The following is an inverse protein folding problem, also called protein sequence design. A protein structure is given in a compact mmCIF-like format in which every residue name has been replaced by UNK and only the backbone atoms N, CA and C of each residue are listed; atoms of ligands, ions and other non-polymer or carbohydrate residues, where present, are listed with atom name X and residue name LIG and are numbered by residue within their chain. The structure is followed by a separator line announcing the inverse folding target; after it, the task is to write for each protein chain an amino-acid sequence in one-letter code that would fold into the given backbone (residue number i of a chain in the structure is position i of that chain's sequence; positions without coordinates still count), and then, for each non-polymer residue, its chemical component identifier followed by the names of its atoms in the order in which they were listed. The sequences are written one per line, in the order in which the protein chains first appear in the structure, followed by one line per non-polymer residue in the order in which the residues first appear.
data_IF_115808593690
#
_entry.id   IF_115808593690
#
_cell.length_a   1.000
_cell.length_b   1.000
_cell.length_c   1.000
_cell.angle_alpha   90.00
_cell.angle_beta   90.00
_cell.angle_gamma   90.00
#
_symmetry.space_group_name_H-M   'P 1'
#
loop_
_entity.id
_entity.type
_entity.pdbx_description
1 polymer ?
#
# COMPACT_ATOMS: atom_id res chain seq x y z
N UNK A 1 28.81 -9.73 29.04
CA UNK A 1 27.52 -10.98 28.98
C UNK A 1 26.28 -9.72 28.29
N UNK A 2 26.64 -8.35 28.73
CA UNK A 2 25.23 -7.68 28.50
C UNK A 2 25.38 -7.91 26.71
N UNK A 3 25.96 -7.37 26.00
CA UNK A 3 26.40 -7.36 24.20
C UNK A 3 26.00 -8.81 23.74
N UNK A 4 25.87 -9.82 24.37
CA UNK A 4 25.30 -11.12 23.96
C UNK A 4 24.10 -11.15 23.85
N UNK A 5 23.32 -10.84 25.15
CA UNK A 5 22.35 -11.07 25.07
C UNK A 5 20.89 -9.77 24.43
N UNK A 6 21.69 -8.15 23.99
CA UNK A 6 21.38 -7.63 23.08
C UNK A 6 21.34 -7.92 22.13
N UNK A 7 22.18 -8.65 20.92
CA UNK A 7 22.58 -8.95 19.77
C UNK A 7 21.32 -10.11 19.38
N UNK A 8 21.33 -11.38 20.72
CA UNK A 8 20.13 -11.80 20.54
C UNK A 8 18.71 -11.69 20.71
N UNK A 9 18.29 -10.79 21.25
CA UNK A 9 17.06 -9.97 21.08
C UNK A 9 16.79 -9.30 19.88
N UNK A 10 17.74 -8.37 19.24
CA UNK A 10 17.56 -7.83 18.11
C UNK A 10 17.14 -8.91 16.45
N UNK A 11 18.40 -10.23 16.96
CA UNK A 11 18.23 -11.05 15.65
C UNK A 11 16.85 -11.59 15.71
N UNK A 12 15.70 -11.78 16.89
CA UNK A 12 14.60 -12.17 17.17
C UNK A 12 13.61 -11.63 16.63
N UNK A 13 13.84 -9.82 16.85
CA UNK A 13 13.16 -9.19 16.42
C UNK A 13 13.04 -8.71 14.93
N UNK A 14 14.37 -8.83 14.28
CA UNK A 14 14.23 -9.38 12.75
C UNK A 14 13.76 -10.30 12.43
N UNK A 15 13.50 -11.63 12.58
CA UNK A 15 12.96 -12.63 12.47
C UNK A 15 11.35 -12.56 12.27
N UNK A 16 10.94 -12.01 12.98
CA UNK A 16 9.75 -11.61 14.28
C UNK A 16 8.66 -10.72 12.58
N UNK A 17 9.41 -9.61 12.44
CA UNK A 17 9.30 -8.49 11.37
C UNK A 17 9.34 -9.38 10.13
N UNK A 18 10.41 -10.62 9.42
CA UNK A 18 10.36 -10.85 8.22
C UNK A 18 9.30 -11.60 8.00
N UNK A 19 9.06 -12.53 9.02
CA UNK A 19 7.47 -13.67 9.59
C UNK A 19 6.17 -12.82 9.25
N UNK A 20 6.30 -12.01 9.78
CA UNK A 20 4.83 -10.98 10.07
C UNK A 20 4.88 -10.43 8.30
N UNK A 21 5.70 -9.73 7.53
CA UNK A 21 5.89 -8.97 6.44
C UNK A 21 5.35 -10.17 5.32
N UNK A 22 5.96 -11.55 5.20
CA UNK A 22 5.72 -12.40 4.65
C UNK A 22 4.20 -12.61 4.02
N UNK A 23 3.72 -12.90 5.90
CA UNK A 23 2.21 -13.23 6.15
C UNK A 23 1.24 -12.07 5.60
N UNK A 24 1.63 -10.81 5.82
CA UNK A 24 0.70 -9.78 5.00
C UNK A 24 1.11 -9.52 3.99
N UNK A 25 2.40 -9.69 3.33
CA UNK A 25 2.31 -9.32 2.06
C UNK A 25 1.44 -10.01 1.10
N UNK A 26 1.22 -11.65 1.42
CA UNK A 26 0.33 -12.64 0.68
C UNK A 26 -0.94 -12.39 0.61
N UNK A 27 -1.43 -12.03 2.08
CA UNK A 27 -2.98 -11.35 2.21
C UNK A 27 -2.98 -10.07 1.72
N UNK A 28 -2.44 -9.37 1.65
CA UNK A 28 -2.66 -7.77 1.06
C UNK A 28 -2.62 -7.79 -0.39
N UNK A 29 -1.80 -9.04 -1.20
CA UNK A 29 -1.86 -9.15 -2.46
C UNK A 29 -3.65 -9.99 -2.62
N UNK A 30 -4.19 -10.71 -1.96
CA UNK A 30 -5.01 -11.83 -2.23
C UNK A 30 -6.21 -10.29 -1.53
N UNK A 31 -5.86 -9.88 -0.77
CA UNK A 31 -7.46 -8.97 -1.14
C UNK A 31 -7.47 -7.17 -2.18
N UNK A 32 -6.34 -7.39 -2.29
CA UNK A 32 -6.72 -6.66 -3.73
C UNK A 32 -7.14 -6.59 -4.86
N UNK A 33 -6.78 -8.50 -5.22
CA UNK A 33 -6.97 -9.25 -5.91
C UNK A 33 -8.77 -9.36 -5.87
N UNK A 34 -9.25 -10.02 -5.03
CA UNK A 34 -10.66 -10.03 -4.03
C UNK A 34 -11.25 -9.02 -4.16
N UNK A 35 -10.69 -7.71 -4.08
CA UNK A 35 -11.43 -6.04 -4.14
C UNK A 35 -12.07 -5.56 -5.52
N UNK A 36 -10.49 -6.18 -6.46
CA UNK A 36 -10.40 -5.76 -7.58
C UNK A 36 -11.96 -6.57 -8.52
N UNK A 37 -11.59 -7.80 -8.45
CA UNK A 37 -12.85 -8.55 -8.67
C UNK A 37 -14.18 -8.49 -8.25
N UNK A 38 -14.44 -8.28 -7.31
CA UNK A 38 -15.65 -8.07 -6.56
C UNK A 38 -16.26 -6.89 -6.68
N UNK A 39 -15.75 -6.16 -6.88
CA UNK A 39 -16.03 -4.33 -6.71
C UNK A 39 -16.25 -4.15 -8.33
N UNK A 40 -14.88 -4.97 -9.21
CA UNK A 40 -14.92 -4.48 -10.58
C UNK A 40 -14.16 -3.09 -10.61
N UNK A 41 -13.48 -2.59 -9.58
CA UNK A 41 -12.53 -1.85 -9.68
C UNK A 41 -11.10 -2.09 -10.03
N UNK A 42 -10.77 -0.92 -10.76
CA UNK A 42 -9.06 -0.91 -10.90
C UNK A 42 -8.57 -0.28 -9.92
N UNK A 43 -7.42 -1.55 -9.28
CA UNK A 43 -6.49 -1.38 -8.11
C UNK A 43 -4.84 -1.88 -8.29
N UNK A 44 -4.54 -1.19 -7.78
CA UNK A 44 -2.85 -1.68 -7.34
C UNK A 44 -2.48 -1.84 -6.17
N UNK A 45 -1.31 -2.52 -5.69
CA UNK A 45 -1.02 -2.63 -4.65
C UNK A 45 0.62 -2.78 -4.77
N UNK A 46 1.73 -1.55 -4.35
CA UNK A 46 3.29 -1.53 -3.99
C UNK A 46 3.45 -1.79 -2.59
N UNK A 47 3.87 -2.68 -2.96
CA UNK A 47 4.79 -3.38 -1.48
C UNK A 47 6.16 -3.53 -1.69
N UNK A 48 6.77 -2.56 -0.39
CA UNK A 48 8.24 -2.59 -0.17
C UNK A 48 9.08 -3.46 1.40
N UNK A 49 9.64 -4.31 0.82
CA UNK A 49 9.94 -5.45 1.56
C UNK A 49 11.34 -4.72 2.30
N UNK A 50 11.50 -4.94 3.79
CA UNK A 50 12.71 -4.90 4.48
C UNK A 50 14.01 -4.44 4.05
N UNK A 51 14.01 -5.18 2.68
CA UNK A 51 15.12 -5.19 2.28
C UNK A 51 14.95 -4.38 0.70
N UNK A 52 13.90 -3.44 0.83
CA UNK A 52 14.12 -2.61 -0.12
C UNK A 52 13.11 -3.13 -1.65
N UNK A 53 13.39 -4.55 -1.60
CA UNK A 53 12.59 -5.11 -3.04
C UNK A 53 11.25 -4.88 -2.84
N UNK A 54 10.54 -4.35 -4.55
CA UNK A 54 9.54 -4.15 -5.02
C UNK A 54 8.30 -5.03 -5.27
N UNK A 55 7.66 -5.58 -4.60
CA UNK A 55 6.23 -6.39 -4.98
C UNK A 55 5.14 -5.68 -5.83
N UNK A 56 4.47 -6.13 -6.87
CA UNK A 56 3.55 -5.22 -6.84
C UNK A 56 2.12 -6.25 -7.24
N UNK A 57 0.98 -5.99 -7.31
CA UNK A 57 -0.07 -6.40 -7.54
C UNK A 57 -1.36 -6.04 -8.26
N UNK A 58 -1.33 -5.96 -9.81
CA UNK A 58 -0.58 -7.25 -10.30
C UNK A 58 0.35 -6.97 -10.41
N UNK A 59 1.41 -8.16 -10.85
CA UNK A 59 2.56 -8.69 -11.10
C UNK A 59 2.96 -8.22 -12.79
N UNK A 60 1.98 -7.92 -13.55
CA UNK A 60 2.05 -6.86 -14.89
C UNK A 60 2.63 -5.68 -14.74
N UNK A 61 3.79 -5.02 -14.62
CA UNK A 61 4.18 -3.50 -15.04
C UNK A 61 2.91 -2.55 -15.69
N UNK A 62 2.84 -3.17 -17.01
CA UNK A 62 1.67 -2.53 -17.54
C UNK A 62 0.70 -2.05 -16.93
N UNK A 63 0.30 -2.57 -16.22
CA UNK A 63 -1.17 -2.86 -15.91
C UNK A 63 -1.33 -2.04 -14.36
N UNK A 64 0.39 -2.64 -13.64
CA UNK A 64 0.50 -1.41 -12.27
C UNK A 64 0.25 0.29 -12.94
N UNK A 65 1.17 0.26 -14.27
CA UNK A 65 1.24 1.83 -14.42
C UNK A 65 -0.01 2.01 -14.98
N UNK A 66 -0.85 1.36 -15.52
CA UNK A 66 -2.13 2.35 -16.07
C UNK A 66 -2.73 3.15 -14.78
N UNK A 67 -2.74 2.10 -13.60
CA UNK A 67 -3.75 2.57 -12.47
C UNK A 67 -3.19 3.78 -11.72
N UNK A 68 -1.33 3.79 -11.43
CA UNK A 68 -0.98 4.95 -11.41
C UNK A 68 -1.33 5.98 -12.29
N UNK A 69 -1.57 6.05 -13.50
CA UNK A 69 -1.51 6.96 -14.48
C UNK A 69 -2.58 7.92 -14.33
N UNK A 70 -3.77 6.16 -14.13
CA UNK A 70 -5.31 6.82 -13.69
C UNK A 70 -5.11 7.47 -12.83
N UNK A 71 -4.60 7.74 -11.92
CA UNK A 71 -4.09 8.04 -10.11
C UNK A 71 -4.33 9.48 -10.60
N UNK A 72 -3.04 10.11 -11.18
CA UNK A 72 -2.25 10.63 -11.76
C UNK A 72 -3.06 11.55 -11.97
N UNK A 73 -3.46 10.98 -12.92
CA UNK A 73 -4.63 12.41 -14.12
C UNK A 73 -5.59 12.35 -13.43
N UNK A 74 -6.36 11.78 -12.64
CA UNK A 74 -7.91 12.17 -11.81
C UNK A 74 -7.98 13.43 -11.40
N UNK A 75 -8.62 14.38 -11.65
CA UNK A 75 -8.69 16.03 -11.41
C UNK A 75 -9.32 15.78 -10.11
N UNK A 76 -9.64 15.40 -9.28
CA UNK A 76 -10.46 15.36 -7.92
C UNK A 76 -8.44 15.24 -6.92
N UNK A 77 -7.64 14.56 -7.58
CA UNK A 77 -6.66 14.66 -6.66
C UNK A 77 -5.44 15.89 -7.15
N UNK A 78 -5.77 16.77 -7.90
CA UNK A 78 -5.18 18.44 -8.62
C UNK A 78 -5.60 19.12 -7.65
N UNK A 79 -6.50 18.97 -6.85
CA UNK A 79 -6.84 20.21 -5.71
C UNK A 79 -5.79 19.61 -4.50
N UNK A 80 -5.42 18.81 -4.16
CA UNK A 80 -4.41 18.10 -3.23
C UNK A 80 -3.15 17.98 -3.29
N UNK A 81 -2.51 18.54 -4.75
CA UNK A 81 -1.15 18.79 -5.53
C UNK A 81 -0.66 19.40 -5.17
N UNK A 82 -1.11 20.73 -4.03
CA UNK A 82 -1.01 21.93 -3.25
C UNK A 82 -1.17 21.33 -1.66
N UNK A 83 -0.47 20.23 -1.15
CA UNK A 83 0.13 20.65 0.37
C UNK A 83 0.73 18.87 0.52
N UNK A 84 2.15 19.24 0.94
CA UNK A 84 2.61 18.18 1.98
C UNK A 84 1.86 18.60 2.82
N UNK A 85 0.70 17.55 3.58
CA UNK A 85 0.35 17.82 4.84
C UNK A 85 1.13 18.15 5.63
N UNK A 86 2.10 18.76 5.93
CA UNK A 86 2.52 18.88 6.95
C UNK A 86 1.84 18.72 7.73
N UNK A 87 1.72 17.63 8.70
CA UNK A 87 1.31 17.47 10.26
C UNK A 87 1.83 18.40 10.91
N UNK A 88 1.72 19.37 11.71
CA UNK A 88 2.94 20.00 12.55
C UNK A 88 2.31 18.69 14.15
N UNK A 89 3.37 17.87 13.60
CA UNK A 89 3.66 16.91 15.18
C UNK A 89 4.46 17.15 15.91
N UNK A 90 4.25 18.40 16.81
CA UNK A 90 4.84 18.74 17.84
C UNK A 90 5.21 17.39 18.73
N UNK A 91 6.70 17.08 19.02
CA UNK A 91 7.33 16.00 19.48
C UNK A 91 6.61 14.98 20.48
N UNK A 92 6.51 14.31 20.69
CA UNK A 92 7.38 13.06 21.12
C UNK A 92 8.23 11.79 20.47
N UNK A 93 9.04 11.47 21.32
CA UNK A 93 9.18 9.60 20.95
C UNK A 93 8.73 8.98 21.23
N UNK A 94 8.63 8.01 20.08
CA UNK A 94 8.63 6.45 19.86
C UNK A 94 8.38 5.93 18.81
N UNK A 95 9.49 5.35 17.92
CA UNK A 95 9.93 4.60 16.84
C UNK A 95 8.26 3.31 16.59
N UNK A 96 7.73 3.84 15.59
CA UNK A 96 6.74 2.80 14.83
C UNK A 96 6.18 3.51 13.62
N UNK A 97 7.28 2.83 12.53
CA UNK A 97 7.03 3.23 11.19
C UNK A 97 5.97 3.01 10.56
N UNK A 98 4.61 4.20 11.24
CA UNK A 98 3.33 3.92 10.06
C UNK A 98 3.53 3.28 8.53
N UNK A 99 3.22 1.88 8.55
CA UNK A 99 3.11 1.71 7.37
C UNK A 99 1.80 2.64 6.52
N UNK A 100 2.46 3.65 5.92
CA UNK A 100 0.74 4.45 5.13
C UNK A 100 0.52 3.23 3.67
N UNK A 101 -0.33 2.38 4.01
CA UNK A 101 -0.93 1.26 3.20
C UNK A 101 -1.76 2.46 2.53
N UNK A 102 -2.07 3.07 1.23
CA UNK A 102 -2.91 3.97 0.60
C UNK A 102 -3.90 2.66 0.01
N UNK A 103 -4.65 2.24 0.47
CA UNK A 103 -5.82 1.69 -0.28
C UNK A 103 -6.92 2.86 -0.18
N UNK A 104 -6.75 3.14 -1.88
CA UNK A 104 -8.13 4.28 -2.23
C UNK A 104 -9.16 3.52 -2.84
N UNK A 105 -10.48 3.53 -1.76
CA UNK A 105 -11.42 3.53 -2.81
C UNK A 105 -11.57 4.50 -3.65
N UNK A 106 -11.85 4.32 -4.99
CA UNK A 106 -13.06 5.10 -5.44
C UNK A 106 -14.11 4.45 -6.00
N UNK A 107 -15.66 4.98 -5.14
CA UNK A 107 -16.07 3.97 -5.69
C UNK A 107 -16.92 4.38 -7.06
N UNK A 108 -17.66 3.40 -7.46
CA UNK A 108 -17.95 3.17 -8.84
C UNK A 108 -19.20 4.28 -8.70
N UNK A 109 -18.91 5.20 -10.01
CA UNK A 109 -19.84 6.04 -10.37
C UNK A 109 -20.74 5.13 -11.45
N UNK A 110 -21.77 5.05 -10.99
CA UNK A 110 -22.97 4.07 -11.87
C UNK A 110 -22.70 4.48 -12.87
N UNK A 111 -22.56 4.99 -14.54
CA UNK A 111 -22.77 5.47 -15.52
C UNK A 111 -23.79 4.38 -15.99
N UNK A 112 -24.73 5.20 -16.85
CA UNK A 112 -25.91 4.68 -16.79
C UNK A 112 -26.23 3.40 -18.16
N UNK A 113 -27.12 2.55 -17.96
CA UNK A 113 -27.43 1.52 -18.47
C UNK A 113 -27.60 2.61 -19.83
N UNK A 114 -27.35 2.32 -20.96
CA UNK A 114 -27.88 3.16 -22.42
C UNK A 114 -28.60 1.43 -22.93
N UNK A 115 -29.99 1.74 -22.82
CA UNK A 115 -30.19 0.41 -24.10
C UNK A 115 -30.15 1.04 -25.64
N UNK A 116 -30.09 0.94 -26.50
CA UNK A 116 -30.08 1.14 -27.75
C UNK A 116 -30.28 -0.38 -28.62
N UNK A 117 -31.50 -0.60 -29.01
CA UNK A 117 -32.66 -1.37 -29.51
C UNK A 117 -31.88 -3.01 -29.73
#
# INVERSE_FOLDING_TARGET
MENVQRNKNQKTALKAIEKSFLKRKDCIKKKTMELSVLCDVKVCAIIVGPDGTVETWPESRNDVQQVIEMYVNCPVNKKKRQRPQELDLGGDDRSNKKRKVCVVFEGVKKTGFTDED
#
